data_IF_115614086275
#
_entry.id   IF_115614086275
#
_cell.length_a   1.000
_cell.length_b   1.000
_cell.length_c   1.000
_cell.angle_alpha   90.00
_cell.angle_beta   90.00
_cell.angle_gamma   90.00
#
_symmetry.space_group_name_H-M   'P 1'
#
loop_
_entity.id
_entity.type
_entity.pdbx_description
1 polymer ?
#
# COMPACT_ATOMS: atom_id res chain seq x y z
N UNK A 1 32.23 -49.78 64.54
CA UNK A 1 33.24 -49.79 63.22
C UNK A 1 33.40 -49.48 61.80
N UNK A 2 32.95 -48.26 61.80
CA UNK A 2 33.77 -47.06 61.20
C UNK A 2 33.30 -46.97 59.61
N UNK A 3 32.36 -46.46 59.18
CA UNK A 3 32.01 -45.68 58.19
C UNK A 3 33.15 -44.32 58.28
N UNK A 4 33.52 -43.77 57.35
CA UNK A 4 34.60 -42.52 56.41
C UNK A 4 34.19 -42.09 55.55
N UNK A 5 34.13 -41.47 55.42
CA UNK A 5 33.33 -41.04 53.42
C UNK A 5 34.58 -40.12 52.96
N UNK A 6 34.21 -39.90 51.80
CA UNK A 6 34.44 -39.04 50.52
C UNK A 6 33.83 -38.53 50.20
N UNK A 7 34.33 -37.17 50.68
CA UNK A 7 34.95 -35.93 49.70
C UNK A 7 33.95 -35.68 48.96
N UNK A 8 33.12 -34.69 49.10
CA UNK A 8 32.02 -33.54 48.34
C UNK A 8 32.79 -32.80 47.02
N UNK A 9 32.36 -32.65 45.73
CA UNK A 9 33.29 -31.98 44.63
C UNK A 9 32.21 -31.15 44.52
N UNK A 10 32.52 -29.74 44.46
CA UNK A 10 31.53 -28.53 44.41
C UNK A 10 30.91 -28.91 42.40
N UNK A 11 29.95 -27.72 42.58
CA UNK A 11 29.26 -27.52 41.44
C UNK A 11 30.15 -26.79 40.24
N UNK A 12 29.75 -27.21 39.17
CA UNK A 12 29.53 -26.15 37.49
C UNK A 12 28.88 -26.46 36.39
N UNK A 13 27.93 -26.44 35.67
CA UNK A 13 27.50 -26.87 34.50
C UNK A 13 28.19 -26.93 33.49
N UNK A 14 28.91 -26.97 32.41
CA UNK A 14 29.85 -26.69 31.20
C UNK A 14 29.09 -25.49 30.83
N UNK A 15 29.76 -24.66 30.45
CA UNK A 15 29.20 -23.38 30.12
C UNK A 15 28.91 -23.32 28.65
N UNK A 16 27.94 -22.14 28.86
CA UNK A 16 27.43 -21.71 27.24
C UNK A 16 28.52 -21.61 26.42
N UNK A 17 28.69 -21.77 25.00
CA UNK A 17 29.44 -21.51 23.96
C UNK A 17 29.49 -19.76 23.82
N UNK A 18 30.20 -19.16 23.47
CA UNK A 18 30.82 -17.77 23.65
C UNK A 18 29.93 -17.21 22.33
N UNK A 19 29.06 -16.29 22.82
CA UNK A 19 28.25 -15.50 22.28
C UNK A 19 29.03 -14.87 20.97
N UNK A 20 29.21 -15.35 20.15
CA UNK A 20 29.78 -14.54 18.80
C UNK A 20 29.63 -12.80 18.84
N UNK A 21 30.61 -11.92 18.74
CA UNK A 21 30.41 -11.10 18.84
C UNK A 21 30.21 -10.26 17.68
N UNK A 22 28.88 -9.54 18.09
CA UNK A 22 28.24 -9.02 16.80
C UNK A 22 29.24 -8.28 15.78
N UNK A 23 29.83 -8.04 14.59
CA UNK A 23 30.78 -7.29 13.53
C UNK A 23 29.57 -5.84 13.93
N UNK A 24 30.24 -5.32 14.25
CA UNK A 24 29.74 -4.07 14.07
C UNK A 24 29.39 -3.04 12.22
N UNK A 25 27.96 -3.61 12.45
CA UNK A 25 27.34 -2.90 10.86
C UNK A 25 28.00 -1.50 10.71
N UNK A 26 28.34 -1.93 9.67
CA UNK A 26 29.71 -0.60 9.31
C UNK A 26 28.23 0.21 8.87
N UNK A 27 28.31 1.56 9.02
CA UNK A 27 26.78 2.75 9.15
C UNK A 27 26.96 2.45 7.43
N UNK A 28 25.29 1.84 7.36
CA UNK A 28 25.01 2.10 5.63
C UNK A 28 25.49 3.42 5.04
N UNK A 29 26.13 3.60 3.75
CA UNK A 29 26.06 4.82 3.89
C UNK A 29 25.36 5.60 2.51
N UNK A 30 24.06 6.11 3.15
CA UNK A 30 23.15 6.79 2.30
C UNK A 30 22.17 8.09 3.05
N UNK A 31 23.40 8.87 3.60
CA UNK A 31 22.56 10.12 3.86
C UNK A 31 22.22 11.01 2.67
N UNK A 32 21.07 11.26 2.55
CA UNK A 32 20.77 12.02 2.00
C UNK A 32 21.28 13.07 0.89
N UNK A 33 21.06 12.21 -0.08
CA UNK A 33 21.34 13.34 -1.45
C UNK A 33 19.55 13.86 -1.64
N UNK A 34 19.38 14.64 -1.55
CA UNK A 34 18.18 15.40 -1.79
C UNK A 34 17.34 14.89 -3.28
N UNK A 35 16.54 13.96 -3.17
CA UNK A 35 15.74 13.86 -4.29
C UNK A 35 15.51 14.83 -5.30
N UNK A 36 16.05 15.36 -5.97
CA UNK A 36 15.84 16.25 -6.70
C UNK A 36 14.24 15.96 -8.09
N UNK A 37 13.32 16.42 -7.62
CA UNK A 37 12.68 16.19 -8.96
C UNK A 37 12.62 16.95 -9.74
N UNK A 38 13.62 16.16 -11.17
CA UNK A 38 13.58 17.00 -12.57
C UNK A 38 12.16 16.83 -13.18
N UNK A 39 10.89 16.49 -12.51
CA UNK A 39 9.46 16.87 -13.25
C UNK A 39 9.50 18.31 -13.81
N UNK A 40 9.20 17.86 -15.77
CA UNK A 40 9.13 18.79 -16.45
C UNK A 40 7.98 18.74 -16.94
N UNK A 41 6.90 18.14 -16.81
CA UNK A 41 5.71 18.03 -17.65
C UNK A 41 4.55 19.10 -16.93
N UNK A 42 3.13 18.75 -16.83
CA UNK A 42 2.59 19.85 -16.98
C UNK A 42 2.65 20.52 -15.65
N UNK A 43 2.56 21.59 -15.68
CA UNK A 43 2.36 22.79 -14.59
C UNK A 43 0.47 23.19 -14.56
N UNK A 44 0.13 23.09 -13.50
CA UNK A 44 -1.23 23.84 -13.59
C UNK A 44 -1.02 25.33 -13.88
N UNK A 45 -2.42 26.06 -14.39
CA UNK A 45 -2.39 27.73 -14.61
C UNK A 45 -2.51 28.17 -12.72
N UNK A 46 -1.86 29.48 -12.80
CA UNK A 46 -2.30 30.31 -11.58
C UNK A 46 -3.64 29.84 -10.95
N UNK A 47 -3.98 29.48 -9.88
CA UNK A 47 -5.73 29.59 -9.59
C UNK A 47 -6.32 28.55 -10.44
N UNK A 48 -5.93 27.62 -10.80
CA UNK A 48 -6.63 26.18 -11.05
C UNK A 48 -6.87 25.65 -9.89
N UNK A 49 -8.01 25.46 -9.73
CA UNK A 49 -8.76 24.24 -8.61
C UNK A 49 -9.28 22.90 -9.05
N UNK A 50 -9.87 23.21 -10.36
CA UNK A 50 -10.12 21.97 -10.79
C UNK A 50 -8.91 21.41 -12.14
N UNK A 51 -9.42 19.80 -12.14
CA UNK A 51 -9.34 19.40 -12.99
C UNK A 51 -10.19 19.25 -14.61
N UNK A 52 -9.80 19.45 -15.45
CA UNK A 52 -10.20 18.57 -17.09
C UNK A 52 -10.87 17.60 -16.79
N UNK A 53 -12.28 17.82 -17.09
CA UNK A 53 -12.90 16.54 -17.02
C UNK A 53 -13.62 15.93 -18.53
N UNK A 54 -13.56 14.52 -18.72
CA UNK A 54 -14.20 14.13 -20.13
C UNK A 54 -15.26 13.11 -19.72
N UNK A 55 -16.30 13.24 -20.82
CA UNK A 55 -17.10 11.85 -20.56
C UNK A 55 -16.53 11.37 -21.92
N UNK A 56 -16.24 9.75 -21.02
CA UNK A 56 -15.62 8.59 -22.23
C UNK A 56 -16.91 8.39 -23.59
N UNK A 57 -17.71 8.29 -23.18
CA UNK A 57 -18.75 7.97 -24.47
C UNK A 57 -18.34 9.12 -25.50
N UNK A 58 -18.73 10.60 -25.30
CA UNK A 58 -18.60 11.63 -25.78
C UNK A 58 -17.30 11.65 -26.51
N UNK A 59 -16.04 11.34 -25.89
CA UNK A 59 -14.67 11.57 -25.97
C UNK A 59 -14.89 10.50 -27.42
N UNK A 60 -14.84 9.05 -27.29
CA UNK A 60 -14.81 8.38 -28.42
C UNK A 60 -15.67 8.57 -29.42
N UNK A 61 -16.97 9.16 -29.15
CA UNK A 61 -17.59 9.42 -30.66
C UNK A 61 -17.48 10.56 -31.14
N UNK A 62 -16.14 11.30 -30.76
CA UNK A 62 -15.65 12.20 -31.37
C UNK A 62 -14.83 11.59 -31.99
N UNK A 63 -13.83 11.16 -31.72
CA UNK A 63 -12.69 11.14 -32.45
C UNK A 63 -12.61 9.73 -33.00
N UNK A 64 -13.48 8.54 -32.91
CA UNK A 64 -14.08 7.27 -33.46
C UNK A 64 -12.86 6.78 -32.62
N UNK A 65 -13.76 5.35 -32.67
CA UNK A 65 -12.73 4.14 -31.46
C UNK A 65 -11.00 3.55 -31.68
N UNK A 66 -11.18 3.97 -33.21
CA UNK A 66 -9.86 4.00 -34.13
C UNK A 66 -8.51 4.96 -33.25
N UNK A 67 -9.21 6.13 -33.65
CA UNK A 67 -8.27 7.29 -33.20
C UNK A 67 -8.27 7.80 -31.79
N UNK A 68 -8.96 7.73 -30.94
CA UNK A 68 -9.56 7.67 -29.89
C UNK A 68 -7.93 7.81 -29.10
N UNK A 69 -7.28 6.40 -28.56
CA UNK A 69 -5.95 5.98 -28.17
C UNK A 69 -5.16 7.15 -28.28
N UNK A 70 -4.74 7.19 -29.73
CA UNK A 70 -3.75 8.34 -30.03
C UNK A 70 -4.40 9.88 -29.46
N UNK A 71 -5.35 10.20 -30.06
CA UNK A 71 -5.81 11.45 -29.64
C UNK A 71 -5.83 12.05 -27.97
N UNK A 72 -6.02 10.55 -27.13
CA UNK A 72 -6.12 11.20 -25.39
C UNK A 72 -4.50 10.55 -25.40
N UNK A 73 -3.31 9.97 -26.12
CA UNK A 73 -2.16 10.33 -26.00
C UNK A 73 -1.55 11.46 -26.14
N UNK A 74 -2.09 12.01 -27.35
CA UNK A 74 -1.54 13.43 -27.66
C UNK A 74 -1.86 14.63 -26.93
N UNK A 75 -3.04 14.49 -26.24
CA UNK A 75 -3.96 15.61 -25.23
C UNK A 75 -3.32 15.50 -24.27
N UNK A 76 -3.10 14.33 -23.69
CA UNK A 76 -3.26 14.09 -22.05
C UNK A 76 -2.01 13.08 -21.36
N UNK A 77 -1.70 12.31 -22.33
CA UNK A 77 -0.88 11.40 -21.60
C UNK A 77 0.98 12.16 -21.91
N UNK A 78 1.10 12.62 -23.79
CA UNK A 78 2.45 12.83 -23.66
C UNK A 78 3.09 14.27 -22.86
N UNK A 79 2.00 15.65 -22.36
CA UNK A 79 1.96 16.33 -21.74
C UNK A 79 2.01 16.47 -20.37
N UNK A 80 1.68 14.96 -19.97
CA UNK A 80 1.72 14.58 -18.26
C UNK A 80 0.14 15.49 -17.93
N UNK A 81 -0.81 15.75 -18.61
CA UNK A 81 -1.62 16.38 -18.25
C UNK A 81 -2.50 15.59 -17.27
N UNK A 82 -3.03 16.08 -16.30
CA UNK A 82 -4.21 14.93 -15.68
C UNK A 82 -5.31 15.63 -16.20
N UNK A 83 -6.31 14.48 -16.44
CA UNK A 83 -7.20 14.51 -16.74
C UNK A 83 -8.55 13.82 -16.07
N UNK A 84 -9.89 14.14 -15.55
CA UNK A 84 -10.85 13.40 -15.04
C UNK A 84 -11.95 12.54 -16.24
N UNK A 85 -11.73 11.22 -16.23
CA UNK A 85 -12.62 10.71 -17.31
C UNK A 85 -13.91 10.33 -16.48
N UNK A 86 -14.63 10.84 -16.78
CA UNK A 86 -16.58 10.21 -16.00
C UNK A 86 -16.81 9.80 -16.99
N UNK A 87 -17.99 8.46 -16.46
CA UNK A 87 -18.57 7.55 -16.32
C UNK A 87 -18.11 6.43 -16.04
N UNK A 88 -18.67 5.01 -16.60
CA UNK A 88 -18.47 3.95 -16.18
C UNK A 88 -17.58 2.82 -17.46
N UNK A 89 -16.75 1.86 -17.17
CA UNK A 89 -16.68 1.25 -18.03
C UNK A 89 -17.33 0.64 -18.77
N UNK A 90 -17.45 1.02 -20.19
CA UNK A 90 -18.40 0.16 -21.29
C UNK A 90 -18.58 -1.00 -21.08
N UNK A 91 -17.79 -1.91 -20.58
CA UNK A 91 -17.60 -2.94 -20.54
C UNK A 91 -18.60 -3.68 -19.61
N UNK A 92 -19.99 -4.25 -20.66
CA UNK A 92 -21.31 -4.77 -20.09
C UNK A 92 -20.37 -6.26 -19.05
N UNK A 93 -19.30 -6.66 -18.63
CA UNK A 93 -19.05 -7.42 -17.96
C UNK A 93 -18.60 -6.73 -16.35
N UNK A 94 -18.66 -5.54 -16.55
CA UNK A 94 -17.97 -4.59 -15.13
C UNK A 94 -19.15 -4.54 -14.22
N UNK A 95 -18.99 -5.50 -13.88
CA UNK A 95 -20.34 -5.68 -12.19
C UNK A 95 -19.62 -5.05 -10.70
N UNK A 96 -17.84 -4.38 -10.49
CA UNK A 96 -17.71 -3.79 -9.63
C UNK A 96 -18.52 -2.58 -8.78
N UNK A 97 -19.34 -1.46 -10.10
CA UNK A 97 -19.61 -0.29 -9.55
C UNK A 97 -21.20 -0.97 -8.50
N UNK A 98 -21.86 -2.32 -9.28
CA UNK A 98 -22.71 -2.90 -8.34
C UNK A 98 -22.48 -3.70 -7.10
N UNK A 99 -21.69 -3.96 -7.28
CA UNK A 99 -21.32 -5.58 -6.50
C UNK A 99 -20.35 -5.32 -5.08
N UNK A 100 -19.55 -4.30 -5.47
CA UNK A 100 -18.83 -3.64 -4.56
C UNK A 100 -18.97 -3.17 -3.40
N UNK A 101 -19.97 -2.19 -3.60
CA UNK A 101 -21.10 -1.90 -2.89
C UNK A 101 -21.32 -2.89 -1.12
N UNK A 102 -21.46 -3.77 -1.53
CA UNK A 102 -22.15 -4.64 -0.15
C UNK A 102 -20.57 -5.09 0.04
N UNK A 103 -20.40 -4.89 1.27
CA UNK A 103 -19.43 -5.40 1.90
C UNK A 103 -19.31 -7.24 2.54
N UNK A 104 -20.88 -7.84 2.24
CA UNK A 104 -20.87 -8.62 2.68
C UNK A 104 -20.48 -9.89 1.21
N UNK A 105 -20.78 -9.23 0.19
CA UNK A 105 -20.02 -9.34 -0.90
C UNK A 105 -18.47 -9.45 -1.27
N UNK A 106 -18.00 -8.53 -0.69
CA UNK A 106 -16.42 -8.60 -0.94
C UNK A 106 -15.86 -9.62 0.07
N UNK A 107 -16.23 -9.54 1.51
CA UNK A 107 -16.12 -10.25 2.36
C UNK A 107 -16.10 -12.06 1.89
N UNK A 108 -17.28 -12.31 0.91
CA UNK A 108 -17.69 -13.66 0.85
C UNK A 108 -16.62 -14.11 -0.72
N UNK A 109 -15.83 -12.96 -1.66
CA UNK A 109 -15.57 -13.37 -2.66
C UNK A 109 -13.56 -13.46 -2.12
N UNK A 110 -13.60 -12.42 -1.75
CA UNK A 110 -11.93 -12.33 -1.44
C UNK A 110 -11.53 -12.48 0.23
N UNK A 111 -12.36 -12.75 1.46
CA UNK A 111 -12.05 -12.30 2.27
C UNK A 111 -11.24 -13.21 2.89
N UNK A 112 -10.27 -14.48 2.27
CA UNK A 112 -9.34 -15.14 3.30
C UNK A 112 -8.06 -14.39 2.76
N UNK A 113 -8.30 -13.79 1.55
CA UNK A 113 -6.99 -13.20 0.98
C UNK A 113 -6.00 -12.26 1.75
N UNK A 114 -4.89 -12.57 1.94
CA UNK A 114 -3.91 -11.63 3.10
C UNK A 114 -2.97 -10.64 2.15
N UNK A 115 -3.42 -9.30 3.16
CA UNK A 115 -3.48 -7.99 2.45
C UNK A 115 -2.31 -6.72 3.32
N UNK A 116 -1.86 -6.03 2.73
CA UNK A 116 -0.66 -5.54 3.55
C UNK A 116 -1.93 -4.21 3.70
N UNK A 117 -1.62 -3.36 4.79
CA UNK A 117 -2.51 -2.08 5.36
C UNK A 117 -1.70 -1.02 6.29
N UNK A 118 -1.56 -0.41 5.61
CA UNK A 118 -0.20 0.64 6.40
C UNK A 118 -1.44 1.39 7.66
N UNK A 119 -1.08 1.69 8.19
CA UNK A 119 -1.63 1.70 9.58
C UNK A 119 -0.94 3.54 10.49
N UNK A 120 -1.83 4.04 10.59
CA UNK A 120 -1.58 5.61 11.46
C UNK A 120 -1.90 5.41 13.17
N UNK A 121 -1.46 6.39 13.64
CA UNK A 121 -1.95 6.27 14.96
C UNK A 121 -3.02 7.06 15.49
N UNK A 122 -2.72 8.24 14.57
CA UNK A 122 -4.29 9.22 14.42
C UNK A 122 -4.18 9.30 13.35
N UNK A 123 -5.78 10.57 13.02
CA UNK A 123 -5.93 11.01 11.68
C UNK A 123 -5.27 12.13 11.58
N UNK A 124 -4.66 12.64 12.01
CA UNK A 124 -3.42 14.05 11.73
C UNK A 124 -2.23 13.16 11.39
N UNK A 125 -1.74 12.15 10.81
CA UNK A 125 -0.37 11.06 10.46
C UNK A 125 -1.14 11.33 8.95
N UNK A 126 0.28 11.27 8.22
CA UNK A 126 0.49 10.86 6.71
C UNK A 126 0.44 9.63 6.79
N UNK A 127 -0.14 9.08 5.45
CA UNK A 127 0.36 7.61 4.80
C UNK A 127 1.88 7.80 4.07
N UNK A 128 2.50 6.45 4.16
CA UNK A 128 3.91 6.56 3.42
C UNK A 128 4.81 6.40 4.49
N UNK A 129 4.49 6.49 5.46
CA UNK A 129 5.62 6.27 6.47
C UNK A 129 5.92 4.86 6.62
N UNK A 130 5.63 4.19 6.16
CA UNK A 130 5.76 2.90 6.03
C UNK A 130 5.22 2.05 7.71
N UNK A 131 4.53 1.66 8.14
CA UNK A 131 4.02 1.33 8.93
C UNK A 131 3.16 -0.01 8.96
N UNK A 132 3.27 -0.43 8.33
CA UNK A 132 2.26 -1.88 7.28
C UNK A 132 2.40 -3.13 8.50
N UNK A 133 1.25 -3.28 8.46
CA UNK A 133 0.49 -4.62 9.31
C UNK A 133 0.36 -5.37 8.04
N UNK A 134 0.24 -7.09 8.16
CA UNK A 134 -0.65 -8.05 7.17
C UNK A 134 -2.08 -8.63 7.84
N UNK A 135 -3.23 -8.37 7.30
CA UNK A 135 -4.49 -8.99 8.17
C UNK A 135 -5.07 -9.66 7.14
N UNK A 136 -6.51 -10.53 7.38
CA UNK A 136 -6.97 -11.00 6.04
C UNK A 136 -8.08 -9.56 5.33
N UNK A 137 -8.62 -9.96 4.46
CA UNK A 137 -9.21 -8.79 3.90
C UNK A 137 -10.68 -8.83 4.65
N UNK A 138 -11.17 -9.68 4.86
CA UNK A 138 -12.13 -9.83 5.51
C UNK A 138 -11.82 -8.77 6.79
N UNK A 139 -10.74 -8.90 7.75
CA UNK A 139 -10.52 -8.27 8.87
C UNK A 139 -10.34 -6.80 8.49
N UNK A 140 -9.56 -6.48 7.42
CA UNK A 140 -9.81 -5.10 6.69
C UNK A 140 -11.04 -4.42 6.89
N UNK A 141 -11.91 -5.11 5.94
CA UNK A 141 -13.28 -4.83 5.30
C UNK A 141 -14.14 -4.52 6.83
N UNK A 142 -14.18 -5.56 7.92
CA UNK A 142 -15.09 -5.17 9.20
C UNK A 142 -14.55 -3.84 9.97
N UNK A 143 -12.92 -3.70 9.40
CA UNK A 143 -12.34 -2.85 10.61
C UNK A 143 -12.68 -1.18 9.35
N UNK A 144 -12.78 -1.58 8.26
CA UNK A 144 -12.96 0.25 7.94
C UNK A 144 -14.63 0.38 7.73
N UNK A 145 -14.99 -0.51 7.57
CA UNK A 145 -16.86 -0.43 7.38
C UNK A 145 -17.79 -0.57 8.46
N UNK A 146 -17.39 -2.07 9.35
CA UNK A 146 -18.09 -1.90 10.18
C UNK A 146 -18.08 -1.74 11.66
N UNK A 147 -16.58 -1.29 11.62
CA UNK A 147 -16.32 -0.13 12.78
C UNK A 147 -16.15 1.31 12.41
N UNK A 148 -15.70 1.74 11.21
CA UNK A 148 -15.72 3.25 10.95
C UNK A 148 -13.77 3.69 11.36
N UNK A 149 -13.13 2.33 11.28
CA UNK A 149 -11.75 2.66 11.49
C UNK A 149 -11.05 3.49 10.18
N UNK A 150 -10.76 4.94 10.54
CA UNK A 150 -10.55 5.64 9.20
C UNK A 150 -8.77 5.79 9.56
N UNK A 151 -7.98 4.64 10.44
CA UNK A 151 -6.81 4.43 10.78
C UNK A 151 -5.78 3.72 10.20
N UNK A 152 -6.74 2.99 8.65
CA UNK A 152 -6.21 1.85 7.96
C UNK A 152 -6.01 2.23 6.52
N UNK A 153 -5.01 2.09 5.85
CA UNK A 153 -5.35 1.93 4.28
C UNK A 153 -4.44 0.90 3.61
N UNK A 154 -5.75 0.69 2.81
CA UNK A 154 -5.25 -0.88 1.55
C UNK A 154 -4.27 -0.54 0.47
N UNK A 155 -2.65 -1.56 1.15
CA UNK A 155 -1.89 -1.06 0.15
C UNK A 155 -1.74 -1.86 -1.32
N UNK A 156 -2.24 -2.55 -0.98
CA UNK A 156 -2.06 -4.36 -1.67
C UNK A 156 -2.02 -5.84 -1.37
N UNK A 157 -1.65 -6.60 -2.31
CA UNK A 157 -1.76 -8.10 -1.45
C UNK A 157 -0.45 -8.28 -0.66
N UNK A 158 -0.44 -9.13 -0.18
CA UNK A 158 0.61 -9.64 0.34
C UNK A 158 1.56 -10.69 -0.15
#
# INVERSE_FOLDING_TARGET
MTATPATFGSLTPPGSPPRKKNKAQEPSPSQDLPCINNYRGYVPPPGTTTVEAIDLPVFLSTHGERQAPLAFFRQYIAPRKPVLIRGTLPDQQWRAGTLWKDPKYLKSKAGKARVRVETRENTREEYGQGKETTMLFEEFVTEVVDKENQLLYLVGRD
#
